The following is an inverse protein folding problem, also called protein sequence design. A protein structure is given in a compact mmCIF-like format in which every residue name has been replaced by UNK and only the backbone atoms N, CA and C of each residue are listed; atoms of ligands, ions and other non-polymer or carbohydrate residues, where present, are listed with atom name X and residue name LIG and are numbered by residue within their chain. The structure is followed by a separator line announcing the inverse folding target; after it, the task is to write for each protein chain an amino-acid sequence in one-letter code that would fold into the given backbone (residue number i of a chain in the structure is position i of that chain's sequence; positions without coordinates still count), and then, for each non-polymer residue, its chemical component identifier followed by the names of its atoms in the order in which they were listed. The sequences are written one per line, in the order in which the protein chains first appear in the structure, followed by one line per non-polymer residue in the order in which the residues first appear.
data_IF_964503014878
#
_entry.id   IF_964503014878
#
_cell.length_a   1.000
_cell.length_b   1.000
_cell.length_c   1.000
_cell.angle_alpha   90.00
_cell.angle_beta   90.00
_cell.angle_gamma   90.00
#
_symmetry.space_group_name_H-M   'P 1'
#
loop_
_entity.id
_entity.type
_entity.pdbx_description
1 polymer ?
#
# COMPACT_ATOMS: atom_id res chain seq x y z
N UNK A 1 -0.34 25.50 -4.43
CA UNK A 1 0.98 25.54 -5.71
C UNK A 1 2.10 24.93 -5.00
N UNK A 2 2.56 25.07 -3.45
CA UNK A 2 3.92 24.21 -2.92
C UNK A 2 3.44 22.39 -2.21
N UNK A 3 2.42 22.05 -2.09
CA UNK A 3 2.15 20.52 -1.58
C UNK A 3 2.13 20.04 -2.93
N UNK A 4 1.75 20.39 -4.02
CA UNK A 4 1.84 19.14 -5.14
C UNK A 4 3.61 19.39 -5.77
N UNK A 5 4.17 20.45 -5.63
CA UNK A 5 5.17 20.55 -6.53
C UNK A 5 6.12 20.48 -5.01
N UNK A 6 5.78 19.68 -3.85
CA UNK A 6 6.52 19.35 -2.55
C UNK A 6 6.03 17.34 -3.01
N UNK A 7 4.94 16.82 -3.16
CA UNK A 7 4.81 15.71 -3.45
C UNK A 7 5.87 15.63 -4.63
N UNK A 8 5.26 15.69 -5.68
CA UNK A 8 6.04 15.56 -7.17
C UNK A 8 7.75 15.50 -7.71
N UNK A 9 8.12 16.80 -6.40
CA UNK A 9 9.16 16.87 -5.80
C UNK A 9 9.92 16.05 -5.07
N UNK A 10 9.01 15.27 -3.79
CA UNK A 10 9.23 14.63 -2.99
C UNK A 10 9.31 13.14 -2.91
N UNK A 11 8.34 12.69 -3.81
CA UNK A 11 8.00 11.03 -4.64
C UNK A 11 9.29 11.13 -5.58
N UNK A 12 9.61 11.89 -6.19
CA UNK A 12 10.66 12.19 -7.51
C UNK A 12 12.13 12.02 -6.77
N UNK A 13 12.07 12.85 -5.63
CA UNK A 13 13.31 13.37 -4.77
C UNK A 13 13.20 11.90 -4.04
N UNK A 14 12.15 11.26 -3.86
CA UNK A 14 12.85 10.03 -2.63
C UNK A 14 12.72 8.94 -3.77
N UNK A 15 12.88 8.75 -4.79
CA UNK A 15 13.36 7.72 -5.31
C UNK A 15 14.65 8.11 -6.04
N UNK A 16 14.85 9.29 -6.14
CA UNK A 16 16.07 10.10 -6.13
C UNK A 16 16.60 10.33 -4.91
N UNK A 17 16.17 10.41 -3.95
CA UNK A 17 17.03 10.59 -2.88
C UNK A 17 17.29 9.41 -2.63
N UNK A 18 16.73 8.19 -2.45
CA UNK A 18 17.26 6.93 -2.37
C UNK A 18 18.24 6.63 -3.26
N UNK A 19 18.82 7.60 -4.30
CA UNK A 19 19.11 7.74 -5.75
C UNK A 19 20.74 8.41 -5.26
N UNK A 20 20.45 9.26 -4.85
CA UNK A 20 21.17 10.53 -4.85
C UNK A 20 21.26 11.28 -3.11
N UNK A 21 22.02 11.81 -2.66
CA UNK A 21 22.22 12.36 -1.80
C UNK A 21 23.84 12.15 -1.32
N UNK A 22 24.36 12.43 -2.11
CA UNK A 22 25.72 13.65 -2.55
C UNK A 22 27.25 12.45 -1.79
N UNK A 23 27.93 12.34 -3.02
CA UNK A 23 29.32 11.50 -2.86
C UNK A 23 30.68 12.64 -2.87
N UNK A 24 31.36 12.86 -1.82
CA UNK A 24 32.96 13.49 -2.02
C UNK A 24 33.61 12.23 -2.01
N UNK A 25 34.76 12.26 -2.61
CA UNK A 25 35.69 11.64 -2.57
C UNK A 25 35.60 10.01 -2.33
N UNK A 26 35.67 9.00 -3.93
CA UNK A 26 36.96 7.89 -3.40
C UNK A 26 37.34 7.47 -4.78
N UNK A 27 38.73 6.67 -4.96
CA UNK A 27 39.05 6.40 -6.15
C UNK A 27 39.15 5.17 -6.56
N UNK A 28 39.17 4.96 -7.79
CA UNK A 28 38.58 3.57 -8.32
C UNK A 28 39.15 2.28 -8.73
N UNK A 29 38.19 1.73 -8.60
CA UNK A 29 38.41 0.17 -9.25
C UNK A 29 37.46 -0.24 -10.44
N UNK A 30 38.18 -1.35 -11.42
CA UNK A 30 37.23 -1.70 -12.42
C UNK A 30 36.29 -3.58 -12.13
N UNK A 31 35.18 -3.01 -12.71
CA UNK A 31 34.61 -4.25 -13.56
C UNK A 31 33.28 -3.96 -13.90
N UNK A 32 32.63 -4.55 -14.75
CA UNK A 32 31.94 -4.51 -15.94
C UNK A 32 30.54 -5.14 -15.54
N UNK A 33 29.78 -4.95 -14.36
CA UNK A 33 28.18 -5.09 -13.84
C UNK A 33 27.80 -3.59 -13.56
N UNK A 34 27.33 -2.79 -14.78
CA UNK A 34 26.32 -1.84 -13.97
C UNK A 34 25.10 -2.13 -12.90
N UNK A 35 25.27 -1.11 -11.91
CA UNK A 35 24.53 -1.41 -10.76
C UNK A 35 23.47 -0.51 -10.27
N UNK A 36 23.25 0.58 -11.24
CA UNK A 36 22.62 1.29 -11.50
C UNK A 36 22.70 1.74 -12.90
N UNK A 37 21.50 1.91 -13.69
CA UNK A 37 21.24 2.36 -15.18
C UNK A 37 20.15 3.40 -14.62
N UNK A 38 20.38 4.74 -15.29
CA UNK A 38 19.40 6.19 -15.49
C UNK A 38 19.40 6.06 -17.03
N UNK A 39 18.24 6.24 -17.65
CA UNK A 39 17.48 6.29 -19.28
C UNK A 39 17.03 7.15 -19.17
N UNK A 40 17.03 8.47 -19.97
CA UNK A 40 16.63 9.42 -20.65
C UNK A 40 16.46 9.99 -21.28
N UNK A 41 15.72 10.18 -21.42
CA UNK A 41 15.52 11.50 -23.26
C UNK A 41 15.59 12.71 -23.35
N UNK A 42 15.09 13.55 -21.74
CA UNK A 42 15.32 14.75 -21.55
C UNK A 42 16.59 15.03 -20.65
N UNK A 43 17.24 15.90 -21.54
CA UNK A 43 19.13 15.84 -21.56
C UNK A 43 19.11 16.84 -19.92
N UNK A 44 18.11 17.12 -19.24
CA UNK A 44 18.02 18.12 -18.08
C UNK A 44 17.70 17.06 -17.14
N UNK A 45 17.00 16.02 -17.22
CA UNK A 45 16.72 15.19 -16.10
C UNK A 45 18.21 14.09 -16.19
N UNK A 46 18.83 13.79 -17.11
CA UNK A 46 20.46 13.48 -17.18
C UNK A 46 21.29 14.33 -17.00
N UNK A 47 21.14 15.51 -17.13
CA UNK A 47 22.47 16.55 -16.18
C UNK A 47 22.04 16.86 -14.83
N UNK A 48 21.05 16.98 -14.43
CA UNK A 48 20.60 16.58 -12.86
C UNK A 48 21.27 15.22 -12.14
N UNK A 49 21.35 14.29 -12.93
CA UNK A 49 21.66 12.56 -12.31
C UNK A 49 23.05 13.33 -12.52
N UNK A 50 23.87 13.49 -13.43
CA UNK A 50 24.96 13.61 -13.47
C UNK A 50 25.90 14.84 -12.15
N UNK A 51 25.15 15.55 -12.38
CA UNK A 51 25.88 16.25 -11.43
C UNK A 51 25.40 15.97 -10.07
N UNK A 52 24.18 15.12 -9.36
CA UNK A 52 24.15 14.54 -8.23
C UNK A 52 25.56 13.42 -7.83
N UNK A 53 26.01 12.96 -9.18
CA UNK A 53 27.09 11.74 -8.70
C UNK A 53 28.33 12.72 -9.12
N UNK A 54 28.36 13.96 -9.14
CA UNK A 54 30.15 14.58 -9.01
C UNK A 54 30.43 14.59 -11.11
N UNK A 55 29.79 14.48 -11.63
CA UNK A 55 30.29 14.16 -12.39
C UNK A 55 30.45 15.99 -13.27
N UNK A 56 32.25 16.00 -13.85
CA UNK A 56 32.35 17.06 -14.50
C UNK A 56 32.15 17.56 -15.69
N UNK A 57 31.86 16.57 -16.18
CA UNK A 57 31.35 16.35 -17.74
C UNK A 57 29.90 16.57 -18.02
N UNK A 58 29.37 18.00 -18.86
CA UNK A 58 27.93 18.34 -19.03
C UNK A 58 27.58 16.82 -20.05
N UNK A 59 26.28 16.72 -19.74
CA UNK A 59 25.35 15.99 -20.50
C UNK A 59 25.38 16.45 -21.74
N UNK A 60 25.56 16.13 -22.97
CA UNK A 60 25.27 16.63 -23.86
C UNK A 60 24.23 18.02 -24.04
N UNK A 61 24.03 19.06 -24.80
CA UNK A 61 23.07 20.09 -24.41
C UNK A 61 22.04 19.87 -25.38
N UNK A 62 22.05 18.60 -26.26
CA UNK A 62 21.00 17.94 -27.13
C UNK A 62 20.75 16.62 -26.89
N UNK A 63 19.67 15.75 -26.74
CA UNK A 63 19.70 14.38 -27.08
C UNK A 63 19.37 14.07 -28.60
N UNK A 64 20.31 12.93 -29.58
CA UNK A 64 19.66 12.87 -30.45
C UNK A 64 18.46 12.24 -30.39
N UNK A 65 17.53 13.01 -31.27
CA UNK A 65 15.87 12.39 -31.97
C UNK A 65 16.38 10.30 -31.92
N UNK A 66 14.92 10.18 -31.06
CA UNK A 66 14.91 8.49 -30.82
C UNK A 66 16.18 7.87 -30.05
N UNK A 67 16.89 8.95 -29.14
CA UNK A 67 17.84 8.44 -28.43
C UNK A 67 17.25 9.16 -27.13
N UNK A 68 18.19 8.10 -26.14
CA UNK A 68 18.75 8.75 -24.55
C UNK A 68 19.55 8.38 -24.64
N UNK A 69 20.18 9.41 -23.15
CA UNK A 69 21.28 8.97 -22.54
C UNK A 69 21.14 8.34 -21.11
N UNK A 70 21.98 7.64 -21.56
CA UNK A 70 22.09 6.08 -20.38
C UNK A 70 23.43 6.72 -19.72
N UNK A 71 23.10 6.71 -18.21
CA UNK A 71 24.09 7.04 -17.12
C UNK A 71 24.15 5.31 -16.12
N UNK A 72 25.28 5.13 -15.96
CA UNK A 72 25.56 3.71 -15.49
C UNK A 72 26.49 3.64 -14.45
N UNK A 73 26.50 3.51 -12.98
CA UNK A 73 27.50 3.34 -11.69
C UNK A 73 27.59 1.94 -12.36
N UNK A 74 29.12 1.50 -12.26
CA UNK A 74 29.68 0.68 -11.98
C UNK A 74 29.97 0.18 -10.49
N UNK A 75 30.30 -1.03 -9.87
CA UNK A 75 31.00 -1.57 -8.61
C UNK A 75 31.56 -0.78 -7.72
N UNK A 76 32.34 0.18 -8.12
CA UNK A 76 33.20 1.20 -8.00
C UNK A 76 32.49 2.42 -7.41
N UNK A 77 31.21 2.71 -8.01
CA UNK A 77 30.57 4.04 -8.12
C UNK A 77 30.97 5.60 -9.04
N UNK A 78 31.64 4.67 -10.17
CA UNK A 78 31.86 5.58 -10.99
C UNK A 78 31.07 5.47 -12.30
N UNK A 79 30.48 6.27 -12.25
CA UNK A 79 29.65 7.48 -13.38
C UNK A 79 30.14 7.12 -14.89
N UNK A 80 29.49 6.01 -15.52
CA UNK A 80 29.92 5.69 -17.47
C UNK A 80 28.30 6.89 -17.96
N UNK A 81 28.60 7.77 -19.11
CA UNK A 81 27.44 8.14 -19.58
C UNK A 81 28.05 7.59 -21.39
N UNK A 82 26.29 7.25 -21.82
CA UNK A 82 26.82 7.24 -23.34
C UNK A 82 25.25 7.64 -24.07
N UNK A 83 24.98 7.56 -24.84
CA UNK A 83 23.87 7.81 -25.90
C UNK A 83 23.33 6.22 -26.81
N UNK A 84 22.24 6.09 -26.32
CA UNK A 84 21.74 4.79 -26.71
C UNK A 84 20.18 5.11 -27.88
N UNK A 85 19.88 4.14 -28.26
CA UNK A 85 18.14 4.11 -28.41
C UNK A 85 17.49 3.83 -27.26
N UNK A 86 16.32 4.79 -27.32
CA UNK A 86 15.52 4.85 -26.02
C UNK A 86 14.11 6.04 -26.31
N UNK A 87 12.98 5.37 -26.23
CA UNK A 87 11.47 6.21 -26.24
C UNK A 87 10.91 6.58 -24.98
N UNK A 88 11.31 6.06 -23.93
CA UNK A 88 11.15 6.15 -22.40
C UNK A 88 11.45 7.65 -21.83
N UNK A 89 11.01 8.45 -21.72
CA UNK A 89 11.18 9.57 -20.45
C UNK A 89 12.28 9.40 -19.39
N UNK A 90 11.82 8.54 -19.17
CA UNK A 90 12.69 8.33 -17.77
C UNK A 90 12.35 6.80 -17.76
N UNK A 91 13.92 5.70 -17.69
CA UNK A 91 14.12 4.24 -16.78
C UNK A 91 15.00 4.22 -15.89
N UNK A 92 14.77 4.00 -14.65
CA UNK A 92 15.72 3.70 -13.59
C UNK A 92 15.91 1.68 -13.56
N UNK A 93 16.86 1.19 -13.31
CA UNK A 93 17.04 0.14 -13.23
C UNK A 93 18.26 0.19 -11.92
N UNK A 94 18.27 -0.78 -10.76
CA UNK A 94 18.68 -0.24 -9.39
C UNK A 94 18.94 -2.06 -9.11
N UNK A 95 20.42 -2.35 -8.57
CA UNK A 95 20.18 -3.24 -7.46
C UNK A 95 20.03 -2.30 -6.07
N UNK A 96 18.99 -2.46 -4.98
CA UNK A 96 18.96 -1.93 -4.37
C UNK A 96 19.67 -2.10 -3.40
N UNK A 97 20.06 -3.72 -2.53
CA UNK A 97 21.40 -4.01 -1.86
C UNK A 97 22.27 -2.85 -1.93
N UNK A 98 22.66 -2.71 -3.17
CA UNK A 98 23.97 -1.77 -3.74
C UNK A 98 23.71 -0.24 -3.33
N UNK A 99 23.05 0.40 -3.52
CA UNK A 99 22.69 1.60 -3.17
C UNK A 99 22.55 1.94 -1.92
N UNK A 100 21.75 0.74 -1.00
CA UNK A 100 22.28 1.10 0.64
C UNK A 100 23.23 1.05 1.40
N UNK A 101 24.22 0.39 0.18
CA UNK A 101 25.97 0.18 0.77
C UNK A 101 26.28 1.50 0.10
N UNK A 102 26.45 1.72 -1.01
CA UNK A 102 26.96 3.47 -1.50
C UNK A 102 26.51 4.36 -0.64
N UNK A 103 24.96 4.28 -0.48
CA UNK A 103 24.53 5.90 0.50
C UNK A 103 24.47 5.50 1.57
N UNK A 104 25.01 4.26 2.37
CA UNK A 104 25.22 3.66 4.11
C UNK A 104 25.09 5.11 4.83
N UNK A 105 25.37 6.40 4.90
CA UNK A 105 25.33 7.66 5.59
C UNK A 105 24.10 7.93 5.63
N UNK A 106 23.62 8.29 4.49
CA UNK A 106 22.25 8.87 4.30
C UNK A 106 21.12 7.93 4.73
N UNK A 107 21.39 6.70 4.38
CA UNK A 107 20.15 5.65 4.65
C UNK A 107 20.23 6.04 6.74
N UNK A 108 21.43 6.07 6.52
CA UNK A 108 21.56 5.84 8.69
C UNK A 108 21.01 7.04 9.02
N UNK A 109 20.56 8.09 8.26
CA UNK A 109 20.56 9.16 8.93
C UNK A 109 18.71 9.04 8.64
N UNK A 110 18.11 9.13 7.02
CA UNK A 110 17.04 8.41 6.88
C UNK A 110 16.27 7.42 7.79
N UNK A 111 17.26 6.10 8.60
CA UNK A 111 16.49 5.41 9.26
C UNK A 111 15.87 5.81 10.88
N UNK A 112 17.26 7.36 11.16
CA UNK A 112 16.87 7.85 12.59
C UNK A 112 15.47 8.65 12.53
N UNK A 113 15.51 9.54 10.86
CA UNK A 113 14.37 10.50 10.70
C UNK A 113 12.98 9.68 10.43
N UNK A 114 12.79 8.35 9.90
CA UNK A 114 11.73 7.80 9.35
C UNK A 114 11.56 6.73 10.80
N UNK A 115 12.84 6.64 11.64
CA UNK A 115 12.39 6.19 13.20
C UNK A 115 12.05 6.85 14.24
N UNK A 116 12.25 8.34 14.17
CA UNK A 116 11.48 8.85 14.64
C UNK A 116 9.84 9.37 13.72
N UNK A 117 9.76 9.77 13.08
CA UNK A 117 8.51 10.08 12.33
C UNK A 117 7.49 8.39 12.82
N UNK A 118 7.79 7.52 11.86
CA UNK A 118 6.89 6.39 12.14
C UNK A 118 6.99 5.66 13.51
N UNK A 119 8.16 5.78 14.14
CA UNK A 119 7.94 5.66 15.62
C UNK A 119 7.09 6.17 16.55
N UNK A 120 6.84 7.72 16.28
CA UNK A 120 6.02 8.61 16.62
C UNK A 120 4.66 8.24 16.48
N UNK A 121 4.51 7.88 15.40
CA UNK A 121 2.79 7.69 14.81
C UNK A 121 3.10 6.28 15.35
N UNK A 122 3.82 5.39 15.23
CA UNK A 122 3.39 3.95 15.95
C UNK A 122 2.85 4.11 17.24
N UNK A 123 3.78 5.17 18.01
CA UNK A 123 3.80 5.35 19.55
C UNK A 123 2.32 5.76 20.21
N UNK A 124 1.98 6.39 18.72
CA UNK A 124 0.45 7.09 18.74
C UNK A 124 -0.79 6.37 19.11
N UNK A 125 -0.28 5.27 18.35
CA UNK A 125 -1.09 3.66 18.12
C UNK A 125 -1.09 3.16 19.38
N UNK A 126 -0.06 3.06 20.02
CA UNK A 126 0.20 2.42 21.24
C UNK A 126 1.18 1.42 21.23
N UNK A 127 1.91 1.41 20.09
CA UNK A 127 2.88 0.73 19.95
C UNK A 127 4.39 0.52 20.30
N UNK A 128 4.67 -0.47 21.49
CA UNK A 128 5.97 0.01 21.83
C UNK A 128 7.34 -0.01 21.37
N UNK A 129 8.15 0.69 21.69
CA UNK A 129 9.22 1.11 21.27
C UNK A 129 10.30 -0.04 20.59
N UNK A 130 10.39 -1.06 20.86
CA UNK A 130 10.99 -1.88 20.67
C UNK A 130 10.53 -2.93 19.17
N UNK A 131 8.90 -2.50 19.52
CA UNK A 131 8.25 -3.25 17.91
C UNK A 131 8.60 -2.03 16.75
N UNK A 132 8.54 -0.76 17.30
CA UNK A 132 8.79 0.05 16.35
C UNK A 132 10.13 -0.06 15.62
N UNK A 133 11.03 -0.41 16.03
CA UNK A 133 12.90 -0.59 16.06
C UNK A 133 12.60 -1.57 15.18
N UNK A 134 11.51 -2.84 15.12
CA UNK A 134 11.73 -4.46 14.59
C UNK A 134 11.01 -4.05 13.35
N UNK A 135 10.03 -3.10 13.35
CA UNK A 135 9.14 -3.11 12.13
C UNK A 135 10.11 -2.25 11.24
N UNK A 136 10.97 -1.10 11.58
CA UNK A 136 11.79 0.02 10.86
C UNK A 136 13.14 -0.59 10.13
N UNK A 137 13.57 -2.15 11.00
CA UNK A 137 14.50 -2.58 10.68
C UNK A 137 13.69 -4.03 9.34
N UNK A 138 12.82 -4.40 9.46
CA UNK A 138 12.37 -5.18 8.21
C UNK A 138 12.21 -4.51 7.01
N UNK A 139 11.75 -3.04 6.87
CA UNK A 139 11.71 -2.06 6.35
C UNK A 139 13.01 -1.67 5.31
N UNK A 140 14.11 -1.26 6.25
CA UNK A 140 15.18 -1.21 5.88
C UNK A 140 16.35 -2.50 5.45
N UNK A 141 15.52 -3.58 5.91
CA UNK A 141 16.05 -4.59 5.15
C UNK A 141 15.39 -5.08 3.90
N UNK A 142 14.41 -5.17 3.62
CA UNK A 142 13.67 -5.10 2.25
C UNK A 142 14.39 -4.95 1.01
N UNK A 143 15.25 -3.64 1.04
CA UNK A 143 16.01 -3.82 -0.42
C UNK A 143 17.20 -5.15 -0.65
N UNK A 144 17.19 -5.94 0.41
CA UNK A 144 18.59 -6.88 0.75
C UNK A 144 17.36 -7.72 0.06
N UNK A 145 15.91 -8.07 -0.28
CA UNK A 145 15.09 -9.04 -0.66
C UNK A 145 14.77 -9.04 -2.52
N UNK A 146 15.24 -7.90 -2.81
CA UNK A 146 15.08 -7.60 -4.51
C UNK A 146 16.58 -7.45 -5.39
N UNK A 147 16.45 -8.45 -5.98
CA UNK A 147 17.83 -8.33 -7.26
C UNK A 147 18.01 -7.03 -7.72
N UNK A 148 16.52 -6.56 -8.69
CA UNK A 148 16.66 -5.33 -9.69
C UNK A 148 15.09 -4.50 -9.13
N UNK A 149 15.16 -3.18 -9.11
CA UNK A 149 14.53 -2.29 -8.91
C UNK A 149 13.87 -1.55 -10.70
N UNK A 150 13.02 -2.00 -11.16
CA UNK A 150 13.18 -1.21 -12.17
C UNK A 150 11.76 0.37 -12.05
N UNK A 151 12.03 1.56 -12.21
CA UNK A 151 11.16 2.59 -12.46
C UNK A 151 10.99 2.97 -14.16
N UNK A 152 9.66 2.91 -14.51
CA UNK A 152 9.58 3.48 -16.01
C UNK A 152 8.62 4.39 -15.66
N UNK A 153 9.02 5.77 -16.23
CA UNK A 153 8.45 6.98 -16.69
C UNK A 153 8.05 7.27 -18.24
N UNK A 154 7.16 6.12 -19.25
CA UNK A 154 6.73 6.35 -20.67
C UNK A 154 7.33 7.80 -21.49
N UNK A 155 6.41 8.84 -20.71
CA UNK A 155 6.23 10.40 -21.37
C UNK A 155 6.86 11.43 -20.25
N UNK A 156 7.03 12.50 -20.79
CA UNK A 156 6.96 13.59 -19.58
C UNK A 156 5.80 14.18 -19.11
N UNK A 157 5.78 14.40 -18.02
CA UNK A 157 4.41 14.89 -17.51
C UNK A 157 4.32 16.20 -18.36
N UNK A 158 2.69 16.45 -18.96
CA UNK A 158 2.44 17.69 -19.43
C UNK A 158 0.71 17.98 -18.46
N UNK A 159 0.99 19.02 -18.26
CA UNK A 159 -0.30 19.50 -17.61
C UNK A 159 -1.91 18.95 -18.39
N UNK A 160 -2.98 18.66 -17.39
CA UNK A 160 -3.93 17.76 -18.03
C UNK A 160 -3.84 16.41 -18.93
N UNK A 161 -2.52 15.92 -18.66
CA UNK A 161 -2.52 13.98 -19.49
C UNK A 161 -1.77 13.56 -18.56
N UNK A 162 -2.55 12.37 -18.70
CA UNK A 162 -2.44 11.52 -17.69
C UNK A 162 -0.63 10.75 -17.55
N UNK A 163 -0.48 10.34 -16.33
CA UNK A 163 1.26 10.29 -16.26
C UNK A 163 0.96 8.38 -15.80
N UNK A 164 1.70 7.70 -16.64
CA UNK A 164 1.91 6.17 -15.80
C UNK A 164 3.30 6.11 -15.37
N UNK A 165 3.36 5.73 -13.98
CA UNK A 165 4.73 5.20 -13.50
C UNK A 165 4.58 3.75 -13.24
N UNK A 166 5.42 2.63 -13.96
CA UNK A 166 5.57 1.57 -13.76
C UNK A 166 7.01 1.46 -12.83
N UNK A 167 6.62 0.62 -11.54
CA UNK A 167 7.92 0.26 -10.79
C UNK A 167 7.74 -1.83 -10.66
N UNK A 168 9.03 -2.22 -11.38
CA UNK A 168 8.78 -3.47 -11.15
C UNK A 168 10.27 -3.56 -9.84
N UNK A 169 9.96 -4.76 -9.35
CA UNK A 169 10.89 -5.72 -8.17
C UNK A 169 10.17 -7.32 -8.54
N UNK A 170 11.88 -7.04 -8.80
CA UNK A 170 12.75 -8.62 -9.59
C UNK A 170 12.87 -8.95 -7.82
N UNK A 171 12.28 -10.14 -7.40
CA UNK A 171 12.68 -10.68 -6.55
C UNK A 171 14.07 -11.40 -5.96
N UNK A 172 14.93 -11.54 -5.21
CA UNK A 172 16.38 -12.60 -5.08
C UNK A 172 16.11 -13.74 -5.18
N UNK A 173 16.69 -14.31 -5.54
CA UNK A 173 16.76 -16.02 -5.35
C UNK A 173 16.67 -16.06 -4.02
N UNK A 174 15.62 -17.32 -3.28
CA UNK A 174 16.22 -17.52 -1.67
C UNK A 174 15.43 -16.94 -0.75
N UNK A 175 15.11 -15.79 -1.09
CA UNK A 175 14.60 -15.06 -0.39
C UNK A 175 12.94 -15.18 -0.04
N UNK A 176 12.63 -14.70 1.75
CA UNK A 176 11.26 -14.46 1.52
C UNK A 176 10.30 -14.48 0.39
N UNK A 177 10.67 -13.19 -0.21
CA UNK A 177 10.12 -12.05 -1.14
C UNK A 177 10.08 -12.99 -2.60
N UNK A 178 10.72 -13.59 -2.57
CA UNK A 178 11.07 -14.79 -3.77
C UNK A 178 10.04 -16.22 -3.55
N UNK A 179 9.54 -16.37 -2.37
CA UNK A 179 8.57 -17.55 -1.39
C UNK A 179 7.13 -16.61 -2.16
N UNK A 180 7.06 -15.47 -0.81
CA UNK A 180 5.79 -14.52 -1.22
C UNK A 180 5.47 -14.48 -2.93
N UNK A 181 6.31 -14.08 -4.06
CA UNK A 181 6.04 -13.89 -5.36
C UNK A 181 5.87 -15.20 -6.21
N UNK A 182 6.57 -16.04 -5.72
CA UNK A 182 6.19 -17.34 -6.29
C UNK A 182 4.74 -17.60 -5.84
N UNK A 183 4.22 -17.73 -4.81
CA UNK A 183 2.95 -18.00 -3.76
C UNK A 183 2.32 -17.01 -4.85
N UNK A 184 2.06 -15.96 -5.05
CA UNK A 184 1.32 -14.90 -5.36
C UNK A 184 0.57 -15.17 -6.90
N UNK A 185 -0.83 -15.69 -6.89
CA UNK A 185 -1.62 -15.94 -7.79
C UNK A 185 -3.14 -15.68 -7.65
N UNK A 186 -3.93 -14.74 -8.98
CA UNK A 186 -5.14 -14.56 -8.68
C UNK A 186 -6.05 -15.75 -8.67
N UNK A 187 -7.07 -15.08 -7.56
CA UNK A 187 -8.15 -17.03 -7.08
C UNK A 187 -8.69 -16.97 -8.48
N UNK A 188 -8.74 -18.60 -8.38
CA UNK A 188 -9.71 -19.17 -9.60
C UNK A 188 -10.65 -18.48 -10.16
N UNK A 189 -11.59 -18.15 -8.76
CA UNK A 189 -13.37 -17.37 -8.86
C UNK A 189 -13.56 -16.46 -9.20
N UNK A 190 -12.13 -15.70 -9.20
CA UNK A 190 -12.27 -14.15 -8.98
C UNK A 190 -12.83 -13.68 -8.05
N UNK A 191 -13.28 -12.02 -7.99
CA UNK A 191 -13.86 -11.46 -7.06
C UNK A 191 -15.50 -11.23 -6.78
N UNK A 192 -16.38 -10.93 -6.17
CA UNK A 192 -17.65 -9.97 -5.71
C UNK A 192 -16.99 -8.63 -5.75
N UNK A 193 -17.27 -7.78 -6.67
CA UNK A 193 -16.86 -6.13 -6.80
C UNK A 193 -18.55 -5.65 -5.51
N UNK A 194 -18.13 -4.56 -4.73
CA UNK A 194 -18.97 -4.04 -4.38
C UNK A 194 -19.54 -2.09 -5.41
N UNK A 195 -18.12 -2.09 -5.77
CA UNK A 195 -18.87 -0.55 -6.59
C UNK A 195 -19.80 -0.29 -7.24
N UNK A 196 -20.39 0.91 -7.54
CA UNK A 196 -21.33 1.87 -8.01
C UNK A 196 -20.74 2.59 -9.17
N UNK A 197 -21.27 3.27 -9.87
CA UNK A 197 -20.24 4.04 -11.19
C UNK A 197 -19.74 5.50 -9.69
N UNK A 198 -19.99 5.59 -8.87
CA UNK A 198 -20.13 7.02 -7.94
C UNK A 198 -18.89 6.59 -6.63
N UNK A 199 -18.23 5.82 -6.52
CA UNK A 199 -17.33 5.25 -5.56
C UNK A 199 -16.45 6.41 -5.68
N UNK A 200 -15.75 7.59 -4.42
CA UNK A 200 -14.77 8.16 -4.58
C UNK A 200 -13.24 7.30 -4.47
N UNK A 201 -13.08 6.15 -3.82
CA UNK A 201 -12.12 4.83 -3.65
C UNK A 201 -13.05 4.17 -3.70
N UNK A 202 -12.05 2.94 -4.49
CA UNK A 202 -12.52 1.31 -4.61
C UNK A 202 -11.12 0.69 -4.45
N UNK A 203 -10.79 -0.41 -4.30
CA UNK A 203 -9.90 -1.07 -4.03
C UNK A 203 -10.12 -2.29 -4.20
N UNK A 204 -9.68 -3.55 -4.89
CA UNK A 204 -9.97 -4.71 -5.09
C UNK A 204 -8.90 -5.74 -4.81
N UNK A 205 -8.72 -6.71 -4.49
CA UNK A 205 -7.61 -8.23 -4.43
C UNK A 205 -8.29 -9.38 -4.77
N UNK A 206 -7.29 -9.98 -5.84
CA UNK A 206 -7.81 -11.06 -6.44
C UNK A 206 -6.63 -11.97 -6.41
N UNK A 207 -6.26 -12.46 -5.20
CA UNK A 207 -5.42 -13.27 -4.36
C UNK A 207 -6.06 -14.55 -4.00
N UNK A 208 -5.13 -15.72 -4.21
CA UNK A 208 -5.21 -16.54 -3.20
C UNK A 208 -4.53 -16.75 -1.90
N UNK A 209 -5.62 -16.37 -0.96
CA UNK A 209 -5.03 -16.05 0.17
C UNK A 209 -3.92 -17.49 1.01
N UNK A 210 -5.04 -18.47 0.78
CA UNK A 210 -3.91 -19.94 1.17
C UNK A 210 -3.09 -20.25 0.75
N UNK A 211 -2.75 -19.82 -0.49
CA UNK A 211 -1.41 -20.01 -1.41
C UNK A 211 0.01 -18.85 -0.15
N UNK A 212 -0.72 -17.88 -0.09
CA UNK A 212 0.50 -16.50 0.70
C UNK A 212 0.30 -17.00 1.84
N UNK A 213 -0.71 -17.22 2.73
CA UNK A 213 -0.76 -17.33 4.45
C UNK A 213 0.74 -18.22 4.76
N UNK A 214 1.10 -19.43 4.64
CA UNK A 214 2.36 -19.27 5.24
C UNK A 214 3.40 -18.50 4.83
N UNK A 215 3.64 -17.54 4.23
CA UNK A 215 4.36 -16.51 4.10
C UNK A 215 4.46 -15.65 5.07
N UNK A 216 3.16 -15.01 5.15
CA UNK A 216 2.37 -13.94 6.49
C UNK A 216 2.07 -14.48 7.52
N UNK A 217 1.85 -15.97 7.74
CA UNK A 217 1.87 -16.33 9.13
C UNK A 217 2.65 -15.68 10.38
N UNK A 218 4.08 -15.80 9.91
CA UNK A 218 5.22 -14.93 10.98
C UNK A 218 4.55 -13.52 10.87
N UNK A 219 4.54 -12.74 10.09
CA UNK A 219 3.60 -11.52 10.00
C UNK A 219 2.40 -11.09 11.20
N UNK A 220 1.24 -12.12 10.71
CA UNK A 220 -0.04 -12.06 11.44
C UNK A 220 0.66 -12.28 13.32
N UNK A 221 0.97 -13.49 13.53
CA UNK A 221 1.46 -13.55 14.91
C UNK A 221 2.40 -12.53 15.79
N UNK A 222 3.00 -11.57 14.50
CA UNK A 222 4.39 -10.14 15.25
C UNK A 222 2.89 -9.66 15.40
N UNK A 223 2.03 -9.20 14.72
CA UNK A 223 1.41 -8.15 14.55
C UNK A 223 -0.12 -8.09 15.91
N UNK A 224 -0.20 -9.41 15.87
CA UNK A 224 -0.97 -9.79 16.94
C UNK A 224 -0.39 -9.45 18.15
N UNK A 225 0.98 -9.92 18.37
CA UNK A 225 2.16 -9.23 19.73
C UNK A 225 1.83 -8.05 19.93
N UNK A 226 1.62 -7.28 18.61
CA UNK A 226 2.02 -5.35 18.93
C UNK A 226 0.52 -5.18 19.26
N UNK A 227 -0.83 -5.80 18.91
CA UNK A 227 -1.98 -5.07 19.10
C UNK A 227 -2.41 -5.50 20.79
N UNK A 228 -2.10 -6.89 21.24
CA UNK A 228 -2.34 -7.49 22.27
C UNK A 228 -1.54 -7.83 23.10
N UNK A 229 -1.36 -6.13 23.71
CA UNK A 229 -0.36 -6.32 25.53
C UNK A 229 -0.82 -7.00 26.48
N UNK A 230 -1.28 -7.59 26.71
CA UNK A 230 -2.07 -8.46 28.01
C UNK A 230 -1.53 -10.04 27.21
N UNK A 231 -0.69 -10.64 28.20
CA UNK A 231 -0.19 -11.96 27.50
C UNK A 231 -1.23 -13.29 27.88
N UNK A 232 -2.27 -12.59 28.19
CA UNK A 232 -3.29 -14.12 28.40
C UNK A 232 -4.15 -14.10 27.33
N UNK A 233 -4.44 -12.97 27.18
CA UNK A 233 -5.59 -12.69 26.10
C UNK A 233 -4.50 -13.08 24.87
N UNK A 234 -3.33 -12.66 24.77
CA UNK A 234 -2.19 -13.00 23.50
C UNK A 234 -2.43 -14.41 22.66
N UNK A 235 -2.19 -15.27 24.15
CA UNK A 235 -2.10 -16.18 24.01
C UNK A 235 -3.53 -17.03 23.30
N UNK A 236 -4.47 -16.41 23.39
CA UNK A 236 -6.02 -17.05 22.78
C UNK A 236 -5.89 -16.36 21.53
N UNK A 237 -5.63 -15.09 21.52
CA UNK A 237 -5.50 -14.87 20.21
C UNK A 237 -4.65 -15.16 19.06
N UNK A 238 -4.09 -16.05 19.29
CA UNK A 238 -2.72 -16.64 18.13
C UNK A 238 -3.73 -17.36 17.07
N UNK A 239 -4.32 -18.70 18.18
CA UNK A 239 -5.01 -19.48 17.69
C UNK A 239 -6.07 -19.44 16.77
N UNK A 240 -7.05 -18.18 17.69
CA UNK A 240 -7.84 -17.79 16.97
C UNK A 240 -7.70 -17.22 15.39
N UNK A 241 -6.93 -16.11 15.77
CA UNK A 241 -6.86 -15.69 14.12
C UNK A 241 -6.25 -16.99 12.99
N UNK A 242 -5.51 -17.71 13.65
CA UNK A 242 -5.38 -18.71 12.59
C UNK A 242 -6.22 -19.59 12.51
N UNK A 243 -7.27 -19.95 13.03
CA UNK A 243 -8.54 -20.33 12.70
C UNK A 243 -9.23 -19.07 11.38
N UNK A 244 -9.54 -18.07 11.81
CA UNK A 244 -10.39 -17.06 10.91
C UNK A 244 -9.27 -17.48 9.80
N UNK A 245 -8.04 -16.81 9.78
CA UNK A 245 -7.35 -16.56 8.61
C UNK A 245 -7.51 -17.73 7.65
N UNK A 246 -7.60 -19.14 7.97
CA UNK A 246 -7.81 -20.38 7.41
C UNK A 246 -9.09 -20.16 7.03
N UNK A 247 -10.37 -19.11 7.48
CA UNK A 247 -11.46 -19.64 6.52
C UNK A 247 -11.58 -18.13 5.69
N UNK A 248 -10.49 -17.30 5.17
CA UNK A 248 -10.57 -16.67 3.91
C UNK A 248 -10.00 -17.10 3.16
N UNK A 249 -10.45 -17.15 2.33
CA UNK A 249 -10.22 -17.23 0.42
C UNK A 249 -9.18 -16.62 -0.10
N UNK A 250 -9.38 -14.97 -0.15
CA UNK A 250 -8.84 -14.19 -0.01
C UNK A 250 -9.17 -12.84 -1.22
N UNK A 251 -9.31 -13.16 -2.06
CA UNK A 251 -10.43 -12.13 -2.87
C UNK A 251 -11.53 -11.11 -1.81
N UNK A 252 -11.39 -9.86 -2.49
CA UNK A 252 -11.58 -8.61 -1.51
C UNK A 252 -11.93 -7.55 -2.32
N UNK A 253 -13.25 -6.81 -1.74
CA UNK A 253 -13.85 -5.53 -2.20
C UNK A 253 -14.06 -4.68 -1.59
N UNK A 254 -13.58 -3.55 -1.28
CA UNK A 254 -13.88 -2.17 -1.02
C UNK A 254 -14.28 -1.13 -1.45
N UNK A 255 -15.44 -0.17 -1.51
CA UNK A 255 -15.71 0.88 -1.94
C UNK A 255 -15.81 1.96 -0.48
N UNK A 256 -15.20 2.93 -0.86
CA UNK A 256 -16.03 4.15 -0.16
C UNK A 256 -16.78 5.54 -1.19
N UNK A 257 -17.50 5.71 -0.48
CA UNK A 257 -19.16 6.99 -0.79
C UNK A 257 -19.70 7.66 0.35
N UNK A 258 -20.28 8.58 -0.34
CA UNK A 258 -20.97 9.39 0.71
C UNK A 258 -21.84 9.34 1.16
N UNK A 259 -22.90 8.07 0.18
CA UNK A 259 -24.06 7.69 0.63
C UNK A 259 -24.25 6.61 1.58
N UNK A 260 -23.01 5.86 1.23
CA UNK A 260 -23.25 4.34 2.17
C UNK A 260 -21.83 3.99 2.63
N UNK A 261 -20.91 4.88 2.86
CA UNK A 261 -19.91 5.20 3.80
C UNK A 261 -18.67 4.67 3.37
N UNK A 262 -17.83 3.57 4.06
CA UNK A 262 -17.26 2.71 3.74
C UNK A 262 -17.90 1.25 3.63
N UNK A 263 -17.48 0.74 2.90
CA UNK A 263 -17.85 -1.18 2.48
C UNK A 263 -16.67 -1.54 2.58
N UNK A 264 -16.97 -2.96 2.58
CA UNK A 264 -15.67 -4.18 2.55
C UNK A 264 -16.45 -5.52 2.22
N UNK A 265 -15.85 -5.77 1.06
CA UNK A 265 -16.69 -7.71 1.12
C UNK A 265 -15.06 -8.40 1.15
N UNK A 266 -14.71 -9.50 1.88
CA UNK A 266 -14.09 -10.42 1.54
C UNK A 266 -14.52 -11.79 1.60
N UNK A 267 -13.76 -12.40 0.67
CA UNK A 267 -14.51 -13.91 0.22
C UNK A 267 -14.07 -14.97 1.26
N UNK A 268 -14.77 -16.12 1.40
CA UNK A 268 -14.65 -16.90 2.52
C UNK A 268 -14.37 -18.42 1.80
N UNK A 269 -13.76 -19.55 2.27
CA UNK A 269 -13.59 -20.52 1.88
C UNK A 269 -14.50 -21.19 3.06
N UNK A 270 -14.80 -20.54 4.17
CA UNK A 270 -15.08 -21.60 5.17
C UNK A 270 -15.93 -20.38 5.97
N UNK A 271 -16.83 -20.42 5.82
CA UNK A 271 -18.08 -18.67 6.20
C UNK A 271 -18.52 -19.38 7.43
N UNK A 272 -18.71 -20.65 7.91
CA UNK A 272 -18.91 -21.36 9.23
C UNK A 272 -18.01 -21.18 10.49
N UNK A 273 -16.78 -21.61 10.07
CA UNK A 273 -15.43 -21.56 11.06
C UNK A 273 -15.29 -19.95 11.21
N UNK A 274 -15.51 -19.19 10.23
CA UNK A 274 -15.24 -17.74 10.05
C UNK A 274 -16.45 -16.82 10.77
N UNK A 275 -17.80 -17.50 10.98
CA UNK A 275 -18.93 -17.40 11.80
C UNK A 275 -18.35 -17.47 13.17
N UNK A 276 -18.14 -18.49 13.33
CA UNK A 276 -17.92 -19.10 14.75
C UNK A 276 -17.09 -18.18 15.70
N UNK A 277 -15.51 -18.19 14.75
CA UNK A 277 -14.60 -17.28 15.25
C UNK A 277 -15.15 -15.93 15.59
N UNK A 278 -15.89 -15.03 14.72
CA UNK A 278 -16.65 -14.05 14.86
C UNK A 278 -17.31 -13.78 16.24
N UNK A 279 -18.16 -14.91 16.51
CA UNK A 279 -18.91 -15.19 17.80
C UNK A 279 -18.26 -15.95 18.94
N UNK A 280 -16.89 -16.03 19.12
CA UNK A 280 -15.74 -16.27 20.19
C UNK A 280 -15.92 -14.81 20.98
N UNK A 281 -16.07 -15.46 22.49
CA UNK A 281 -16.01 -13.60 23.20
C UNK A 281 -13.85 -13.62 23.16
N UNK A 282 -13.53 -14.41 22.75
CA UNK A 282 -11.84 -13.58 22.55
C UNK A 282 -12.14 -13.05 21.02
N UNK A 283 -12.20 -13.70 20.22
CA UNK A 283 -12.41 -12.29 19.14
C UNK A 283 -13.52 -10.95 19.29
N UNK A 284 -14.57 -10.91 20.47
CA UNK A 284 -14.91 -9.26 20.91
C UNK A 284 -14.39 -8.89 21.67
N UNK A 285 -13.44 -9.69 22.85
CA UNK A 285 -12.50 -9.16 23.98
C UNK A 285 -10.58 -8.55 22.60
N UNK A 286 -10.72 -9.51 21.91
CA UNK A 286 -9.28 -9.00 20.71
C UNK A 286 -9.86 -7.66 19.80
N UNK A 287 -11.25 -7.64 19.16
CA UNK A 287 -11.74 -6.65 18.42
C UNK A 287 -11.98 -5.58 19.33
N UNK A 288 -12.11 -5.08 20.88
CA UNK A 288 -12.49 -4.15 21.65
C UNK A 288 -10.94 -3.56 21.30
N UNK A 289 -9.87 -4.55 22.09
CA UNK A 289 -8.32 -3.64 22.26
C UNK A 289 -7.86 -3.19 20.75
N UNK A 290 -8.23 -4.12 19.60
CA UNK A 290 -8.00 -3.49 18.59
C UNK A 290 -8.77 -1.85 17.86
N UNK A 291 -9.76 -2.24 18.31
CA UNK A 291 -10.60 -0.78 18.15
C UNK A 291 -10.04 0.51 19.16
N UNK A 292 -9.77 0.23 20.25
CA UNK A 292 -9.12 0.97 21.37
C UNK A 292 -7.72 1.76 20.98
N UNK A 293 -7.43 1.42 20.52
CA UNK A 293 -5.95 1.52 19.47
C UNK A 293 -6.08 2.54 18.66
N UNK A 294 -7.34 3.33 17.89
CA UNK A 294 -7.80 4.21 17.25
C UNK A 294 -7.61 5.39 18.42
N UNK A 295 -8.08 5.35 19.53
CA UNK A 295 -8.01 6.40 20.30
C UNK A 295 -9.37 6.96 20.89
N UNK A 296 -9.82 5.69 21.08
CA UNK A 296 -10.95 5.94 21.97
C UNK A 296 -11.52 4.67 22.98
N UNK A 297 -12.94 5.05 23.30
CA UNK A 297 -13.58 3.57 24.32
C UNK A 297 -14.34 2.96 22.79
N UNK A 298 -13.95 1.79 23.20
CA UNK A 298 -14.89 0.70 22.08
C UNK A 298 -15.83 0.04 23.09
N UNK A 299 -16.73 -0.29 22.21
CA UNK A 299 -17.90 -1.37 22.68
C UNK A 299 -18.17 -2.25 21.64
N UNK A 300 -18.09 -3.16 21.90
CA UNK A 300 -18.07 -4.95 20.58
C UNK A 300 -19.31 -5.49 21.13
N UNK A 301 -20.43 -5.58 19.96
CA UNK A 301 -21.55 -6.21 20.50
C UNK A 301 -21.91 -7.42 19.36
N UNK A 302 -21.65 -8.67 20.19
CA UNK A 302 -21.54 -9.68 18.53
C UNK A 302 -23.48 -9.62 19.01
N UNK A 303 -24.25 -10.16 17.34
CA UNK A 303 -25.47 -10.07 17.40
C UNK A 303 -26.34 -8.92 17.90
N UNK A 304 -25.31 -7.70 17.72
CA UNK A 304 -26.16 -6.49 18.29
C UNK A 304 -27.91 -6.25 16.91
N UNK A 305 -27.88 -6.54 15.73
CA UNK A 305 -28.88 -6.32 14.98
C UNK A 305 -28.96 -8.09 14.16
N UNK A 306 -29.81 -7.80 13.71
CA UNK A 306 -30.38 -9.39 13.09
C UNK A 306 -30.78 -8.79 11.66
N UNK A 307 -30.72 -9.09 10.21
CA UNK A 307 -31.72 -8.61 9.25
C UNK A 307 -31.30 -10.35 8.50
N UNK A 308 -32.80 -10.68 8.08
CA UNK A 308 -33.22 -11.69 7.28
C UNK A 308 -32.40 -13.13 7.77
N UNK A 309 -32.02 -13.39 8.85
CA UNK A 309 -31.45 -14.27 9.99
C UNK A 309 -29.82 -14.26 9.52
N UNK A 310 -29.21 -13.17 9.30
CA UNK A 310 -28.23 -12.90 9.36
C UNK A 310 -28.13 -12.20 10.78
N UNK A 311 -27.40 -12.52 11.36
CA UNK A 311 -26.53 -11.83 12.42
C UNK A 311 -25.46 -11.18 12.82
N UNK A 312 -25.29 -9.70 12.78
CA UNK A 312 -24.64 -8.53 12.59
C UNK A 312 -23.46 -8.34 13.95
N UNK A 313 -22.36 -8.23 13.95
CA UNK A 313 -21.86 -8.04 15.49
C UNK A 313 -21.75 -6.33 14.88
N UNK A 314 -21.62 -5.60 15.86
CA UNK A 314 -21.75 -3.98 16.09
C UNK A 314 -20.47 -3.29 16.83
N UNK A 315 -19.88 -2.58 15.68
CA UNK A 315 -18.54 -1.66 17.17
C UNK A 315 -18.28 -0.10 17.03
N UNK A 316 -18.46 0.28 17.92
CA UNK A 316 -18.75 1.36 18.33
C UNK A 316 -17.90 1.97 19.07
N UNK A 317 -16.66 2.89 18.45
CA UNK A 317 -15.56 3.85 18.85
C UNK A 317 -16.29 5.08 19.48
N UNK A 318 -16.13 5.36 20.50
CA UNK A 318 -16.39 7.00 20.98
C UNK A 318 -14.62 7.61 20.89
N UNK A 319 -14.56 8.56 20.35
CA UNK A 319 -13.73 9.20 19.89
C UNK A 319 -13.27 10.05 21.26
N UNK A 320 -12.11 10.12 22.15
CA UNK A 320 -11.76 11.28 22.65
C UNK A 320 -11.46 12.36 22.31
N UNK A 321 -11.40 13.01 20.62
CA UNK A 321 -11.07 13.69 20.48
C UNK A 321 -11.82 14.07 19.06
N UNK A 322 -13.20 14.28 18.90
CA UNK A 322 -14.32 14.18 17.64
C UNK A 322 -13.30 15.26 16.32
N UNK A 323 -12.73 16.10 17.16
CA UNK A 323 -13.02 17.49 16.05
C UNK A 323 -11.87 17.34 14.93
N UNK A 324 -10.70 16.37 14.44
CA UNK A 324 -9.60 16.04 14.12
C UNK A 324 -10.68 14.52 13.34
N UNK A 325 -11.52 13.75 13.48
CA UNK A 325 -11.76 12.65 12.43
C UNK A 325 -13.20 13.37 11.38
N UNK A 326 -12.68 13.55 10.19
CA UNK A 326 -14.20 14.09 9.45
C UNK A 326 -15.51 12.54 8.84
N UNK A 327 -14.62 11.31 10.00
CA UNK A 327 -15.70 9.97 9.58
C UNK A 327 -16.35 9.97 10.81
N UNK A 328 -15.71 10.37 11.75
CA UNK A 328 -16.68 10.57 13.16
C UNK A 328 -18.49 11.83 13.34
N UNK A 329 -18.90 10.43 13.54
CA UNK A 329 -20.92 11.32 13.29
C UNK A 329 -20.78 11.15 14.90
N UNK A 330 -21.16 12.43 15.32
CA UNK A 330 -21.38 12.98 16.58
C UNK A 330 -20.39 12.27 17.68
N UNK A 331 -18.96 12.25 17.17
CA UNK A 331 -17.86 11.91 18.12
C UNK A 331 -17.48 10.34 18.52
N UNK A 332 -18.63 9.59 17.28
CA UNK A 332 -18.36 8.40 16.94
C UNK A 332 -18.23 7.53 16.02
N UNK A 333 -17.37 6.74 15.76
CA UNK A 333 -17.66 5.49 14.62
C UNK A 333 -17.96 4.40 14.77
N UNK A 334 -19.36 4.13 14.00
CA UNK A 334 -20.31 2.90 13.89
C UNK A 334 -19.24 1.80 12.97
N UNK A 335 -18.92 0.53 13.06
CA UNK A 335 -18.55 -0.42 12.34
C UNK A 335 -19.64 -1.49 12.15
N UNK A 336 -20.39 -2.13 11.51
CA UNK A 336 -20.91 -3.16 11.25
C UNK A 336 -20.37 -4.28 10.66
N UNK A 337 -20.28 -5.77 10.98
CA UNK A 337 -19.79 -6.62 10.06
C UNK A 337 -20.83 -7.90 10.46
N UNK A 338 -20.56 -8.65 9.46
CA UNK A 338 -21.82 -9.85 9.17
C UNK A 338 -21.08 -10.99 8.46
N UNK A 339 -21.72 -11.80 8.55
CA UNK A 339 -21.19 -13.12 7.58
C UNK A 339 -22.42 -13.40 6.62
N UNK A 340 -22.40 -13.45 5.57
CA UNK A 340 -23.37 -13.76 4.25
C UNK A 340 -22.80 -13.83 3.04
N UNK A 341 -23.65 -15.22 2.56
CA UNK A 341 -23.60 -15.33 1.12
C UNK A 341 -22.06 -16.13 0.67
N UNK A 342 -21.22 -16.33 1.88
CA UNK A 342 -19.81 -16.88 1.37
C UNK A 342 -19.10 -15.86 1.84
N UNK A 343 -19.47 -14.71 2.26
CA UNK A 343 -18.37 -13.57 2.28
C UNK A 343 -18.60 -12.73 4.18
N UNK A 344 -17.47 -12.31 4.63
CA UNK A 344 -17.88 -11.34 5.38
C UNK A 344 -17.93 -9.52 4.59
N UNK A 345 -19.07 -9.42 5.26
CA UNK A 345 -19.21 -7.86 4.64
C UNK A 345 -19.06 -7.10 6.17
N UNK A 346 -18.70 -5.77 5.73
CA UNK A 346 -18.45 -5.05 6.54
C UNK A 346 -18.80 -3.43 6.06
N UNK A 347 -19.23 -2.85 6.72
CA UNK A 347 -19.59 -0.66 6.59
C UNK A 347 -18.93 -0.66 7.74
N UNK A 348 -18.65 1.16 7.57
CA UNK A 348 -18.12 1.99 8.48
C UNK A 348 -18.34 3.57 7.65
N UNK A 349 -18.63 4.25 8.82
CA UNK A 349 -19.03 5.45 8.50
C UNK A 349 -19.98 5.89 7.70
N UNK A 350 -21.11 6.84 7.14
CA UNK A 350 -22.26 6.96 7.22
C UNK A 350 -23.25 6.19 8.14
N UNK A 351 -24.13 5.70 7.08
CA UNK A 351 -25.51 4.90 7.67
C UNK A 351 -25.06 3.33 7.83
N UNK A 352 -24.40 3.28 8.97
CA UNK A 352 -23.50 1.72 9.10
C UNK A 352 -24.56 0.67 8.94
N UNK A 353 -26.29 0.97 9.76
CA UNK A 353 -27.07 -0.30 9.34
C UNK A 353 -27.54 -0.29 8.04
N UNK A 354 -28.00 0.73 7.66
CA UNK A 354 -28.94 1.04 6.16
C UNK A 354 -27.67 0.03 5.71
N UNK A 355 -26.28 0.53 5.83
CA UNK A 355 -25.27 -0.43 4.76
C UNK A 355 -25.30 -1.68 4.73
N UNK A 356 -25.13 -1.99 6.12
CA UNK A 356 -24.90 -3.58 5.93
C UNK A 356 -26.07 -4.21 5.83
N UNK A 357 -27.53 -3.74 5.96
CA UNK A 357 -28.43 -4.38 5.37
C UNK A 357 -28.54 -4.93 3.97
N UNK A 358 -28.33 -3.71 3.42
CA UNK A 358 -28.03 -3.46 2.12
C UNK A 358 -26.96 -4.69 1.35
N UNK A 359 -25.80 -4.80 1.82
CA UNK A 359 -24.74 -5.80 1.74
C UNK A 359 -25.20 -6.80 2.24
N UNK A 360 -25.50 -7.06 2.48
CA UNK A 360 -26.53 -8.55 3.30
C UNK A 360 -27.64 -8.84 2.22
N UNK A 361 -28.50 -8.26 1.46
CA UNK A 361 -29.30 -8.06 0.52
C UNK A 361 -28.64 -8.63 -0.48
N UNK A 362 -27.59 -7.75 -0.76
CA UNK A 362 -26.71 -7.94 -2.29
C UNK A 362 -26.64 -9.20 -2.17
N UNK A 363 -25.39 -9.79 -1.37
CA UNK A 363 -25.06 -11.05 -1.42
C UNK A 363 -26.17 -12.15 -1.32
N UNK A 364 -27.01 -11.71 -0.65
CA UNK A 364 -28.14 -13.25 -0.12
C UNK A 364 -29.26 -13.31 -1.59
N UNK A 365 -29.34 -12.29 -2.10
CA UNK A 365 -29.88 -11.79 -3.71
C UNK A 365 -28.98 -12.28 -4.88
N UNK A 366 -28.03 -12.37 -4.67
CA UNK A 366 -26.96 -13.19 -5.55
C UNK A 366 -26.64 -11.66 -6.86
N UNK A 367 -26.46 -10.74 -6.37
CA UNK A 367 -26.65 -9.34 -7.34
C UNK A 367 -25.06 -9.12 -7.23
N UNK A 368 -23.95 -9.31 -6.17
CA UNK A 368 -22.71 -8.90 -6.64
C UNK A 368 -22.09 -10.18 -7.43
N UNK A 369 -21.82 -9.69 -8.74
CA UNK A 369 -21.49 -10.95 -10.03
C UNK A 369 -20.08 -11.19 -9.75
N UNK A 370 -19.16 -12.24 -9.64
CA UNK A 370 -18.19 -12.39 -9.66
C UNK A 370 -17.39 -12.63 -11.11
N UNK A 371 -16.19 -11.90 -11.06
CA UNK A 371 -15.47 -12.02 -12.09
C UNK A 371 -14.01 -12.05 -11.71
N UNK A 372 -12.60 -12.31 -12.43
CA UNK A 372 -11.54 -12.48 -12.46
C UNK A 372 -10.76 -11.13 -12.80
N UNK A 373 -9.89 -10.14 -11.64
CA UNK A 373 -9.65 -9.25 -12.25
C UNK A 373 -8.41 -8.86 -13.11
N UNK A 374 -7.90 -9.93 -13.68
CA UNK A 374 -7.11 -9.90 -14.68
C UNK A 374 -5.51 -9.65 -13.72
N UNK A 375 -5.20 -8.79 -12.79
CA UNK A 375 -4.64 -8.38 -11.79
C UNK A 375 -4.62 -8.88 -10.36
N UNK A 376 -3.20 -8.76 -9.91
CA UNK A 376 -3.75 -8.88 -8.47
C UNK A 376 -4.42 -8.17 -7.25
N UNK A 377 -4.04 -7.18 -7.67
CA UNK A 377 -4.80 -5.57 -6.91
C UNK A 377 -4.94 -4.59 -8.09
N UNK A 378 -6.10 -3.71 -7.44
CA UNK A 378 -6.91 -2.57 -8.53
C UNK A 378 -6.87 -1.35 -7.35
N UNK A 379 -6.95 -0.25 -7.55
CA UNK A 379 -7.32 0.48 -6.42
C UNK A 379 -7.51 1.72 -7.84
N UNK A 380 -8.73 2.66 -7.11
CA UNK A 380 -8.85 4.27 -7.60
C UNK A 380 -8.93 5.05 -7.25
N UNK A 381 -8.80 6.10 -6.55
CA UNK A 381 -8.92 7.29 -5.87
C UNK A 381 -9.50 8.43 -6.94
N UNK A 382 -11.02 8.91 -6.73
CA UNK A 382 -11.10 10.08 -7.46
C UNK A 382 -10.60 11.31 -6.12
N UNK A 383 -9.55 11.65 -6.56
CA UNK A 383 -8.92 12.83 -5.95
C UNK A 383 -9.87 13.90 -5.33
N UNK A 384 -10.55 14.58 -6.74
CA UNK A 384 -11.28 15.59 -6.82
C UNK A 384 -12.78 15.57 -5.90
N UNK A 385 -13.19 14.50 -6.02
CA UNK A 385 -14.30 14.01 -5.29
C UNK A 385 -13.57 13.61 -3.59
N UNK A 386 -12.54 13.07 -3.40
CA UNK A 386 -12.10 12.63 -2.05
C UNK A 386 -11.74 13.83 -1.29
N UNK A 387 -11.02 14.77 -2.01
CA UNK A 387 -10.95 16.10 -1.34
C UNK A 387 -11.55 17.13 -1.18
N UNK A 388 -12.62 16.98 -1.89
CA UNK A 388 -13.94 17.61 -1.90
C UNK A 388 -14.69 17.38 -0.16
N UNK A 389 -14.89 16.10 -0.15
CA UNK A 389 -15.08 15.16 0.60
C UNK A 389 -14.89 15.35 2.04
N UNK A 390 -13.21 15.83 2.45
CA UNK A 390 -12.39 16.08 3.03
C UNK A 390 -12.76 17.53 3.41
N UNK A 391 -12.67 18.59 2.49
CA UNK A 391 -12.75 19.87 2.70
C UNK A 391 -14.22 20.08 2.95
N UNK A 392 -15.07 19.25 2.38
CA UNK A 392 -16.71 19.82 3.34
C UNK A 392 -16.59 19.46 4.62
N UNK A 393 -15.97 18.52 5.05
CA UNK A 393 -15.67 17.73 6.29
C UNK A 393 -15.07 18.47 7.78
N UNK A 394 -14.15 19.05 7.05
CA UNK A 394 -13.27 20.28 7.80
C UNK A 394 -13.51 21.84 7.20
N UNK A 395 -14.86 22.03 6.96
CA UNK A 395 -15.15 23.45 6.82
C UNK A 395 -14.51 24.64 6.00
N UNK A 396 -13.44 23.38 5.29
CA UNK A 396 -12.34 24.54 4.26
C UNK A 396 -12.92 24.17 2.43
N UNK A 397 -11.92 24.54 1.78
CA UNK A 397 -12.61 24.26 0.29
C UNK A 397 -11.16 23.39 -0.21
N UNK A 398 -11.42 22.74 -1.28
CA UNK A 398 -10.64 21.52 -2.17
C UNK A 398 -9.95 22.22 -2.78
N UNK A 399 -8.63 22.03 -2.68
CA UNK A 399 -7.20 22.38 -3.61
C UNK A 399 -7.17 22.22 -5.03
N UNK A 400 -7.75 23.28 -5.89
CA UNK A 400 -7.34 23.01 -7.38
C UNK A 400 -5.97 22.51 -8.43
N UNK A 401 -5.34 22.37 -7.38
CA UNK A 401 -4.03 21.93 -7.90
C UNK A 401 -3.84 19.93 -7.46
N UNK A 402 -4.97 19.47 -7.07
CA UNK A 402 -5.07 18.21 -6.74
C UNK A 402 -4.98 17.44 -8.45
N UNK A 403 -4.46 16.34 -8.93
CA UNK A 403 -4.95 15.51 -9.84
C UNK A 403 -6.61 14.58 -10.30
N UNK A 404 -7.00 14.94 -10.88
CA UNK A 404 -8.39 14.09 -11.09
C UNK A 404 -8.81 12.72 -10.39
N UNK A 405 -7.81 11.96 -10.96
CA UNK A 405 -7.81 10.58 -10.47
C UNK A 405 -6.79 9.60 -10.09
N UNK A 406 -5.98 8.87 -8.96
CA UNK A 406 -4.78 7.88 -9.15
C UNK A 406 -5.62 6.63 -9.25
N UNK A 407 -5.11 6.04 -10.22
CA UNK A 407 -5.51 4.09 -10.13
C UNK A 407 -3.87 4.00 -9.72
N UNK A 408 -4.04 2.85 -8.99
CA UNK A 408 -2.92 1.77 -8.76
C UNK A 408 -3.23 0.32 -8.65
N UNK A 409 -2.37 -0.38 -9.76
CA UNK A 409 -2.90 -1.89 -9.68
C UNK A 409 -1.33 -2.76 -9.82
N UNK A 410 -1.46 -4.04 -8.88
CA UNK A 410 -0.67 -4.89 -8.91
C UNK A 410 -0.79 -5.82 -9.39
N UNK A 411 0.81 -6.44 -10.53
CA UNK A 411 0.67 -7.49 -10.94
C UNK A 411 1.68 -8.36 -10.87
N UNK A 412 1.41 -9.72 -11.69
CA UNK A 412 2.73 -10.59 -11.40
C UNK A 412 3.48 -11.19 -12.93
N UNK A 413 4.43 -10.81 -13.44
CA UNK A 413 4.79 -11.14 -14.70
C UNK A 413 6.18 -12.35 -13.99
N UNK A 414 6.81 -12.45 -15.62
CA UNK A 414 7.78 -13.26 -15.31
C UNK A 414 8.82 -12.67 -14.71
N UNK A 415 9.50 -11.46 -14.36
CA UNK A 415 10.48 -11.07 -13.87
C UNK A 415 10.10 -11.06 -12.81
N UNK A 416 8.88 -10.94 -12.14
CA UNK A 416 8.16 -10.42 -10.42
C UNK A 416 7.32 -9.97 -10.56
N UNK A 417 6.87 -8.46 -9.68
CA UNK A 417 5.83 -7.42 -9.18
C UNK A 417 5.77 -6.62 -10.26
N UNK A 418 4.71 -6.24 -10.72
CA UNK A 418 4.64 -5.26 -11.37
C UNK A 418 3.93 -4.00 -10.46
N UNK A 419 3.99 -2.76 -10.19
CA UNK A 419 2.77 -1.78 -9.74
C UNK A 419 3.07 -0.70 -10.69
N UNK A 420 1.41 -0.56 -10.64
CA UNK A 420 1.49 0.78 -11.86
C UNK A 420 0.83 1.76 -11.81
N UNK A 421 1.18 2.67 -11.30
CA UNK A 421 0.22 4.17 -10.70
C UNK A 421 0.27 4.99 -12.22
N UNK A 422 -1.15 5.09 -12.37
CA UNK A 422 -1.61 6.23 -13.42
C UNK A 422 -2.31 7.47 -12.84
N UNK A 423 -1.53 8.24 -12.75
CA UNK A 423 -1.89 9.51 -12.21
C UNK A 423 -2.89 10.61 -13.50
N UNK A 424 -4.31 10.75 -13.42
CA UNK A 424 -4.56 11.51 -14.43
C UNK A 424 -5.07 12.76 -14.31
#
# INVERSE_FOLDING_TARGET
MRLASVFSRSSLALAVACGAVLAQDQAAPTTTSSQLVITSTDSRVASGVQRMFGGAAGAPAAIGEGKALVLSLDDGGKLATREAAGDAWLVIEAKPAFLMKTFSKQVRQARMTAGMMGGMALAQAGIEAEAIDEVMDALFEFPNQVETLTVTIPRKYEPNESMAIAVGLAPKAETWFAGLVAALKPHDQGLRRLHGHDAMMTADIDVDFAAIYPSLEPMVARFTTFMVRDEALRAKVGPMLDRFYKGVSGPGSMSFDFENGMQFLMELCDPDAVAQVMADPVYLEYGKVASEMAGGVADVTSNAVTHRDVAVTKTVIELDDPGNNPFAKDGKTVTMAAISGGAMLMTSFGDADAGIKSLIDLALDGKLARAPLGKLMTAHIDVGRFMGFIAEQMGGAPSDDAPDAVDVSLAKNVEGLRIEVNIK
#
